data_IF_256971632078
#
_entry.id   IF_256971632078
#
_cell.length_a   1.000
_cell.length_b   1.000
_cell.length_c   1.000
_cell.angle_alpha   90.00
_cell.angle_beta   90.00
_cell.angle_gamma   90.00
#
_symmetry.space_group_name_H-M   'P 1'
#
loop_
_entity.id
_entity.type
_entity.pdbx_description
1 polymer ?
#
# COMPACT_ATOMS: atom_id res chain seq x y z
N UNK A 1 23.92 -20.38 13.11
CA UNK A 1 22.75 -19.34 13.29
C UNK A 1 24.05 -18.49 12.68
N UNK A 2 24.04 -18.17 11.31
CA UNK A 2 24.74 -16.84 11.07
C UNK A 2 24.39 -15.32 12.31
N UNK A 3 25.18 -14.74 13.05
CA UNK A 3 24.76 -14.06 13.81
C UNK A 3 23.93 -12.91 13.47
N UNK A 4 22.79 -12.93 13.96
CA UNK A 4 22.04 -11.64 13.29
C UNK A 4 22.01 -10.43 14.93
N UNK A 5 22.94 -9.88 14.04
CA UNK A 5 22.69 -8.59 14.73
C UNK A 5 21.85 -7.66 14.93
N UNK A 6 21.17 -7.47 15.78
CA UNK A 6 19.78 -6.80 15.71
C UNK A 6 19.91 -5.10 15.63
N UNK A 7 19.19 -4.65 14.51
CA UNK A 7 19.09 -3.14 14.69
C UNK A 7 17.55 -2.38 14.98
N UNK A 8 17.80 -1.62 15.16
CA UNK A 8 16.62 -0.53 14.69
C UNK A 8 15.67 -0.70 14.21
N UNK A 9 14.47 -0.11 14.18
CA UNK A 9 13.51 -0.27 13.17
C UNK A 9 13.76 0.50 11.75
N UNK A 10 14.62 1.69 12.34
CA UNK A 10 15.14 2.61 11.22
C UNK A 10 16.11 1.84 10.69
N UNK A 11 16.95 1.40 10.87
CA UNK A 11 18.47 0.87 10.70
C UNK A 11 17.17 -0.41 9.77
N UNK A 12 16.74 -1.18 9.91
CA UNK A 12 16.30 -2.28 8.78
C UNK A 12 15.53 -1.52 7.56
N UNK A 13 14.76 -0.59 8.18
CA UNK A 13 14.22 0.19 7.07
C UNK A 13 14.78 0.98 5.89
N UNK A 14 16.33 1.07 6.43
CA UNK A 14 17.20 2.09 5.66
C UNK A 14 17.96 1.31 5.06
N UNK A 15 18.21 0.05 5.16
CA UNK A 15 18.76 -1.48 5.08
C UNK A 15 18.00 -1.76 3.74
N UNK A 16 16.93 -1.47 3.66
CA UNK A 16 16.17 -2.14 2.19
C UNK A 16 15.72 -1.11 1.23
N UNK A 17 16.16 0.23 1.68
CA UNK A 17 16.47 1.45 0.73
C UNK A 17 16.73 1.24 -0.96
N UNK A 18 17.43 -0.13 -1.42
CA UNK A 18 17.08 0.00 -2.77
C UNK A 18 16.05 0.49 -3.58
N UNK A 19 15.27 0.80 -2.90
CA UNK A 19 13.49 0.74 -4.16
C UNK A 19 13.03 2.02 -3.30
N UNK A 20 11.98 2.73 -3.87
CA UNK A 20 11.06 3.60 -4.23
C UNK A 20 10.67 3.78 -2.20
N UNK A 21 11.37 4.96 -2.48
CA UNK A 21 10.54 5.23 -0.33
C UNK A 21 9.14 5.21 -0.41
N UNK A 22 8.79 4.73 0.98
CA UNK A 22 6.86 4.77 1.00
C UNK A 22 6.07 5.77 0.54
N UNK A 23 6.82 7.35 0.92
CA UNK A 23 6.12 8.21 0.41
C UNK A 23 6.30 8.42 -1.46
N UNK A 24 7.11 8.00 -1.78
CA UNK A 24 6.86 8.04 -3.30
C UNK A 24 6.10 7.08 -3.99
N UNK A 25 5.87 5.30 -3.36
CA UNK A 25 4.70 4.66 -3.28
C UNK A 25 3.56 5.21 -3.05
N UNK A 26 3.08 5.40 -2.41
CA UNK A 26 1.66 6.73 -1.94
C UNK A 26 1.85 7.49 -3.13
N UNK A 27 2.12 8.32 -3.72
CA UNK A 27 2.04 8.88 -4.95
C UNK A 27 1.99 8.52 -6.13
N UNK A 28 2.63 7.40 -6.47
CA UNK A 28 2.53 6.53 -7.98
C UNK A 28 1.10 5.42 -7.32
N UNK A 29 0.48 5.28 -6.50
CA UNK A 29 -0.49 4.76 -5.96
C UNK A 29 -1.91 5.62 -6.07
N UNK A 30 -2.03 6.72 -5.56
CA UNK A 30 -2.73 7.64 -5.16
C UNK A 30 -3.10 8.00 -6.66
N UNK A 31 -1.76 8.68 -7.67
CA UNK A 31 -1.89 8.44 -9.24
C UNK A 31 -2.94 8.11 -9.84
N UNK A 32 -2.47 6.31 -9.75
CA UNK A 32 -3.27 5.47 -10.41
C UNK A 32 -4.58 5.30 -9.95
N UNK A 33 -4.80 5.45 -8.58
CA UNK A 33 -6.53 5.49 -8.34
C UNK A 33 -6.99 6.86 -9.06
N UNK A 34 -6.64 7.55 -9.12
CA UNK A 34 -7.13 8.89 -9.62
C UNK A 34 -7.26 8.46 -10.96
N UNK A 35 -6.58 8.69 -11.55
CA UNK A 35 -6.31 8.20 -13.59
C UNK A 35 -7.13 6.76 -13.80
N UNK A 36 -7.80 5.82 -13.17
CA UNK A 36 -8.58 5.19 -13.38
C UNK A 36 -9.54 5.22 -14.61
N UNK A 37 -10.25 6.41 -14.62
CA UNK A 37 -11.20 7.08 -15.15
C UNK A 37 -11.12 8.01 -16.59
N UNK A 38 -9.97 8.55 -15.98
CA UNK A 38 -9.69 9.61 -17.18
C UNK A 38 -8.77 9.31 -17.65
N UNK A 39 -7.35 8.82 -17.16
CA UNK A 39 -6.23 8.36 -17.51
C UNK A 39 -5.19 9.41 -17.27
N UNK A 40 -5.61 10.16 -16.52
CA UNK A 40 -4.78 11.63 -15.96
C UNK A 40 -5.32 11.79 -14.55
N UNK A 41 -4.34 12.49 -13.85
CA UNK A 41 -5.13 13.58 -12.70
C UNK A 41 -4.38 14.83 -12.63
N UNK A 42 -4.78 15.45 -11.43
CA UNK A 42 -4.22 16.92 -11.29
C UNK A 42 -3.52 16.82 -10.17
N UNK A 43 -2.48 17.52 -10.02
CA UNK A 43 -1.81 18.03 -8.83
C UNK A 43 -2.68 18.75 -7.68
N UNK A 44 -4.37 19.29 -8.17
CA UNK A 44 -4.46 19.89 -6.89
C UNK A 44 -5.59 18.56 -6.24
N UNK A 45 -5.82 17.56 -7.10
CA UNK A 45 -6.90 16.62 -6.76
C UNK A 45 -5.52 15.97 -6.37
N UNK A 46 -4.83 15.63 -6.69
CA UNK A 46 -3.38 14.89 -6.00
C UNK A 46 -3.47 15.46 -4.04
N UNK A 47 -3.19 16.69 -4.66
CA UNK A 47 -2.64 17.19 -3.30
C UNK A 47 -3.91 16.89 -2.36
N UNK A 48 -5.03 16.95 -2.57
CA UNK A 48 -6.08 17.17 -1.69
C UNK A 48 -6.46 15.60 -1.22
N UNK A 49 -5.86 14.81 -2.06
CA UNK A 49 -6.18 12.88 -1.84
C UNK A 49 -4.98 12.77 -0.95
N UNK A 50 -4.01 13.16 -1.18
CA UNK A 50 -2.93 12.84 0.05
C UNK A 50 -2.55 13.84 1.30
N UNK A 51 -3.43 14.65 1.54
CA UNK A 51 -3.69 15.50 2.24
C UNK A 51 -2.54 16.53 2.89
N UNK A 52 -1.76 16.77 1.45
CA UNK A 52 -0.32 17.84 1.76
C UNK A 52 -0.88 18.77 0.83
N UNK A 53 -0.02 19.56 0.70
CA UNK A 53 0.54 20.86 0.24
C UNK A 53 0.81 20.90 -1.53
N UNK A 54 0.51 21.39 -2.52
CA UNK A 54 0.43 21.62 -3.66
C UNK A 54 2.41 21.59 -3.81
N UNK A 55 3.09 22.66 -3.48
CA UNK A 55 4.83 22.37 -3.01
C UNK A 55 4.83 21.22 -3.44
N UNK A 56 4.73 20.18 -2.17
CA UNK A 56 5.27 18.99 -1.87
C UNK A 56 5.43 18.14 -3.10
N UNK A 57 3.45 17.92 -3.84
CA UNK A 57 3.75 17.04 -4.66
C UNK A 57 4.45 17.41 -5.81
N UNK A 58 4.21 18.78 -6.38
CA UNK A 58 5.05 19.19 -7.56
C UNK A 58 6.78 18.83 -7.22
N UNK A 59 7.82 18.74 -6.36
CA UNK A 59 8.49 18.51 -5.74
C UNK A 59 8.59 16.50 -6.19
N UNK A 60 7.80 15.92 -5.22
CA UNK A 60 7.60 14.64 -5.41
C UNK A 60 7.55 13.85 -7.25
N UNK A 61 6.68 14.71 -7.85
CA UNK A 61 6.17 14.59 -9.45
C UNK A 61 7.45 14.84 -10.15
N UNK A 62 8.17 15.66 -10.19
CA UNK A 62 9.62 16.16 -10.69
C UNK A 62 10.23 14.69 -10.81
N UNK A 63 10.70 14.33 -8.97
CA UNK A 63 11.18 12.93 -8.62
C UNK A 63 10.50 11.88 -9.63
N UNK A 64 9.14 11.52 -9.70
CA UNK A 64 8.84 10.38 -9.92
C UNK A 64 8.44 10.82 -11.77
N UNK A 65 8.92 11.81 -12.29
CA UNK A 65 9.08 11.45 -14.09
C UNK A 65 10.48 11.72 -13.90
N UNK A 66 11.99 12.47 -13.16
CA UNK A 66 13.40 11.80 -13.53
C UNK A 66 13.04 10.06 -13.57
N UNK A 67 12.27 9.47 -12.72
CA UNK A 67 12.30 8.11 -12.84
C UNK A 67 11.34 7.67 -13.83
N UNK A 68 11.00 8.30 -14.80
CA UNK A 68 10.40 7.84 -15.80
C UNK A 68 8.53 7.28 -15.28
N UNK A 69 8.30 7.06 -14.48
CA UNK A 69 7.21 6.74 -13.76
C UNK A 69 6.02 7.45 -14.54
N UNK A 70 5.92 8.77 -14.16
CA UNK A 70 4.94 9.72 -14.59
C UNK A 70 5.03 10.87 -15.82
N UNK A 71 4.83 11.48 -16.76
CA UNK A 71 4.16 12.30 -17.44
C UNK A 71 3.94 13.72 -17.01
N UNK A 72 4.69 14.46 -17.04
CA UNK A 72 4.29 15.75 -16.35
C UNK A 72 3.73 17.07 -17.13
N UNK A 73 2.46 17.21 -17.52
CA UNK A 73 2.72 18.08 -18.54
C UNK A 73 1.75 20.04 -17.83
N UNK A 74 1.58 20.58 -19.13
CA UNK A 74 1.09 21.96 -18.70
C UNK A 74 0.16 21.71 -18.21
N UNK A 75 -0.44 23.05 -17.34
CA UNK A 75 -1.40 23.13 -16.76
C UNK A 75 -1.77 22.00 -15.42
N UNK A 76 -1.02 21.63 -14.73
CA UNK A 76 -0.69 20.67 -13.70
C UNK A 76 -1.69 19.38 -14.32
N UNK A 77 -1.18 18.67 -15.44
CA UNK A 77 -2.12 17.18 -15.89
C UNK A 77 -0.37 16.36 -15.89
N UNK A 78 -0.86 15.35 -15.34
CA UNK A 78 -0.25 13.92 -13.89
C UNK A 78 -0.61 12.73 -14.78
N UNK A 79 0.28 12.07 -15.84
CA UNK A 79 0.33 10.54 -16.35
C UNK A 79 0.80 9.90 -15.75
N UNK A 80 0.62 8.73 -15.36
CA UNK A 80 1.61 7.21 -15.55
C UNK A 80 2.04 6.95 -17.33
N UNK A 81 3.27 6.60 -17.19
CA UNK A 81 3.91 5.82 -17.67
C UNK A 81 3.61 4.41 -17.65
N UNK A 82 4.30 3.67 -18.58
CA UNK A 82 3.54 2.12 -18.44
C UNK A 82 4.41 1.80 -16.80
N UNK A 83 5.42 2.05 -16.90
CA UNK A 83 6.67 1.39 -15.57
C UNK A 83 5.43 1.73 -14.26
N UNK A 84 5.23 3.41 -14.48
CA UNK A 84 4.37 3.53 -13.18
C UNK A 84 3.18 3.20 -13.22
N UNK A 85 2.34 2.95 -13.94
CA UNK A 85 1.03 2.09 -13.83
C UNK A 85 1.07 0.64 -13.36
N UNK A 86 2.05 0.11 -14.11
CA UNK A 86 2.32 -1.34 -13.81
C UNK A 86 3.18 -1.43 -11.74
N UNK A 87 3.32 -0.44 -11.50
CA UNK A 87 3.93 -0.34 -10.10
C UNK A 87 2.63 0.28 -9.24
N UNK A 88 2.22 1.00 -9.73
CA UNK A 88 0.78 1.66 -9.13
C UNK A 88 -0.46 0.73 -9.13
N UNK A 89 -0.65 -0.56 -10.27
CA UNK A 89 -1.44 -1.11 -9.70
C UNK A 89 -1.09 -2.50 -9.06
N UNK A 90 0.58 -2.41 -8.90
CA UNK A 90 0.96 -3.36 -7.84
C UNK A 90 0.60 -3.08 -6.22
N UNK A 91 1.16 -1.61 -6.24
CA UNK A 91 0.58 -1.18 -4.78
C UNK A 91 -0.45 -0.86 -4.29
N UNK A 92 -1.78 -0.59 -5.32
CA UNK A 92 -2.70 -1.15 -5.00
C UNK A 92 -3.26 -2.60 -4.40
N UNK A 93 -2.58 -3.51 -5.16
CA UNK A 93 -2.68 -4.52 -5.16
C UNK A 93 -2.86 -5.05 -3.76
N UNK A 94 -1.32 -4.78 -3.50
CA UNK A 94 -0.57 -4.83 -2.38
C UNK A 94 -1.81 -4.31 -1.26
N UNK A 95 -1.99 -2.98 -1.32
CA UNK A 95 -2.96 -2.26 0.01
C UNK A 95 -4.14 -3.26 -0.04
N UNK A 96 -4.97 -3.65 -1.20
CA UNK A 96 -6.26 -4.57 -1.17
C UNK A 96 -5.42 -5.73 -0.14
N UNK A 97 -4.49 -6.56 -0.49
CA UNK A 97 -4.16 -7.71 -0.04
C UNK A 97 -4.48 -7.75 1.58
N UNK A 98 -3.48 -6.76 1.63
CA UNK A 98 -3.52 -6.46 3.15
C UNK A 98 -4.93 -5.65 4.24
N UNK A 99 -5.30 -5.07 3.29
CA UNK A 99 -6.81 -4.52 4.28
C UNK A 99 -7.64 -5.75 4.08
N UNK A 100 -8.12 -6.51 3.13
CA UNK A 100 -8.51 -7.75 3.45
C UNK A 100 -8.30 -8.88 4.23
N UNK A 101 -6.91 -9.15 4.51
CA UNK A 101 -6.38 -9.83 5.82
C UNK A 101 -6.89 -9.27 7.11
N UNK A 102 -6.93 -8.07 7.14
CA UNK A 102 -7.45 -7.14 8.37
C UNK A 102 -8.87 -7.07 8.24
N UNK A 103 -9.78 -7.14 7.52
CA UNK A 103 -11.19 -7.64 7.53
C UNK A 103 -11.35 -8.83 7.73
N UNK A 104 -10.59 -10.25 7.55
CA UNK A 104 -10.78 -11.31 7.65
C UNK A 104 -10.67 -11.41 9.41
N UNK A 105 -9.53 -10.95 9.69
CA UNK A 105 -9.28 -10.37 11.51
C UNK A 105 -10.37 -9.60 12.26
N UNK A 106 -11.43 -8.98 11.44
CA UNK A 106 -12.16 -8.38 12.20
C UNK A 106 -11.87 -7.30 12.51
N UNK A 107 -10.72 -6.71 12.21
CA UNK A 107 -9.76 -5.49 12.05
C UNK A 107 -10.84 -3.95 11.97
N UNK A 108 -12.19 -3.25 12.06
CA UNK A 108 -12.41 -2.78 11.61
C UNK A 108 -12.22 -1.06 12.27
N UNK A 109 -11.78 -0.59 13.61
CA UNK A 109 -11.12 0.66 13.79
C UNK A 109 -10.19 0.79 13.22
N UNK A 110 -9.66 2.02 12.66
CA UNK A 110 -8.30 2.22 12.29
C UNK A 110 -7.97 1.31 10.82
N UNK A 111 -8.77 0.59 10.07
CA UNK A 111 -8.37 0.07 8.75
C UNK A 111 -7.47 0.30 8.04
N UNK A 112 -8.06 1.56 7.47
CA UNK A 112 -7.21 2.37 6.39
C UNK A 112 -5.97 2.60 7.08
N UNK A 113 -5.77 3.51 7.95
CA UNK A 113 -5.09 3.40 8.52
C UNK A 113 -4.08 2.88 9.07
N UNK A 114 -3.63 1.08 9.55
CA UNK A 114 -3.14 0.03 9.72
C UNK A 114 -2.67 -0.26 8.46
N UNK A 115 -3.93 -0.48 7.65
CA UNK A 115 -3.21 -0.87 5.84
C UNK A 115 -2.40 -0.24 5.63
N UNK A 116 -1.63 0.96 5.81
CA UNK A 116 -1.04 1.97 5.02
C UNK A 116 0.62 1.58 5.87
N UNK A 117 -0.03 1.19 7.07
CA UNK A 117 1.43 1.19 8.20
C UNK A 117 2.07 -0.12 7.32
N UNK A 118 0.88 -0.90 7.49
CA UNK A 118 2.06 -2.62 7.33
C UNK A 118 2.72 -2.63 5.99
N UNK A 119 1.49 -2.44 4.89
CA UNK A 119 1.98 -2.48 4.22
C UNK A 119 3.67 -2.13 3.02
N UNK A 120 4.13 -0.86 4.00
CA UNK A 120 4.96 -0.78 3.19
C UNK A 120 6.48 -1.55 3.98
N UNK A 121 6.05 -2.60 4.71
CA UNK A 121 6.92 -3.04 5.63
C UNK A 121 7.00 -4.76 5.71
N UNK A 122 5.97 -5.26 4.52
CA UNK A 122 5.94 -6.48 4.13
C UNK A 122 6.93 -6.25 2.90
N UNK A 123 7.66 -7.69 2.72
CA UNK A 123 8.21 -8.21 2.32
C UNK A 123 7.40 -9.30 0.76
N UNK A 124 7.98 -9.22 -0.48
CA UNK A 124 7.19 -9.98 -1.25
C UNK A 124 6.79 -11.70 -0.56
N UNK A 125 7.74 -12.35 0.37
CA UNK A 125 7.47 -13.32 0.83
C UNK A 125 6.28 -13.33 1.60
N UNK A 126 6.08 -12.50 2.50
CA UNK A 126 5.22 -12.19 3.53
C UNK A 126 3.93 -11.96 2.61
N UNK A 127 3.73 -11.18 1.49
CA UNK A 127 2.55 -10.83 0.52
C UNK A 127 2.45 -11.90 0.13
N UNK A 128 2.90 -13.14 -0.50
CA UNK A 128 2.99 -13.91 -0.76
C UNK A 128 1.71 -15.14 -0.43
N UNK A 129 2.30 -15.01 1.13
CA UNK A 129 1.89 -16.12 2.47
C UNK A 129 0.39 -15.36 2.40
N UNK A 130 0.00 -14.52 2.76
CA UNK A 130 -1.25 -13.17 2.94
C UNK A 130 -1.84 -13.68 1.97
N UNK A 131 -1.26 -13.47 0.55
CA UNK A 131 -2.59 -14.10 -0.26
C UNK A 131 -3.11 -15.06 -0.32
N UNK A 132 -1.79 -16.40 -0.27
CA UNK A 132 -3.18 -17.92 -0.12
C UNK A 132 -3.74 -18.24 1.25
N UNK A 133 -3.27 -17.38 2.01
CA UNK A 133 -4.05 -17.06 3.43
C UNK A 133 -5.82 -16.58 3.02
N UNK A 134 -5.74 -15.40 2.60
CA UNK A 134 -7.25 -15.12 1.89
C UNK A 134 -7.62 -15.86 0.83
N UNK A 135 -7.09 -15.92 -0.05
CA UNK A 135 -7.60 -17.05 -0.83
C UNK A 135 -8.33 -18.21 -0.57
N UNK A 136 -7.37 -18.94 0.77
CA UNK A 136 -7.69 -19.70 0.96
C UNK A 136 -9.12 -19.64 1.97
N UNK A 137 -9.53 -19.07 2.51
CA UNK A 137 -10.84 -18.29 3.41
C UNK A 137 -11.87 -17.59 2.54
N UNK A 138 -11.42 -17.50 1.35
CA UNK A 138 -12.66 -17.32 -0.14
C UNK A 138 -12.53 -18.47 -0.51
N UNK A 139 -11.82 -19.50 -0.90
CA UNK A 139 -12.46 -20.73 -1.30
C UNK A 139 -13.30 -21.59 -0.28
N UNK A 140 -12.82 -21.45 1.01
CA UNK A 140 -13.73 -21.84 2.16
C UNK A 140 -13.83 -21.09 3.43
N UNK A 141 -15.55 -20.76 2.97
CA UNK A 141 -15.92 -19.87 3.80
C UNK A 141 -16.66 -20.18 5.11
N UNK A 142 -16.59 -21.75 4.99
CA UNK A 142 -16.86 -22.53 6.10
C UNK A 142 -15.95 -22.62 7.45
N UNK A 143 -14.63 -22.75 6.81
CA UNK A 143 -13.50 -22.63 8.12
C UNK A 143 -13.54 -21.00 8.14
N UNK A 144 -13.57 -20.31 7.70
CA UNK A 144 -13.54 -18.74 8.05
C UNK A 144 -14.55 -18.45 9.35
N UNK A 145 -15.87 -19.18 8.38
CA UNK A 145 -16.94 -18.62 9.79
C UNK A 145 -16.55 -19.89 11.01
N UNK A 146 -15.78 -20.82 11.17
CA UNK A 146 -15.17 -21.88 12.12
C UNK A 146 -14.40 -20.84 12.85
N UNK A 147 -13.47 -20.23 12.31
CA UNK A 147 -12.63 -19.58 12.82
C UNK A 147 -13.42 -17.97 13.54
N UNK A 148 -14.01 -17.55 12.71
CA UNK A 148 -15.28 -16.22 13.67
C UNK A 148 -15.63 -17.04 14.75
N UNK A 149 -16.34 -18.12 15.23
CA UNK A 149 -16.94 -18.88 16.20
C UNK A 149 -15.80 -18.59 17.39
N UNK A 150 -14.40 -19.40 16.79
CA UNK A 150 -13.66 -19.66 17.58
C UNK A 150 -13.22 -18.32 18.42
N UNK A 151 -12.74 -17.21 17.78
CA UNK A 151 -12.82 -15.45 18.32
C UNK A 151 -13.59 -15.26 19.35
N UNK A 152 -15.18 -15.44 18.77
CA UNK A 152 -16.07 -15.04 20.20
C UNK A 152 -16.10 -15.67 21.01
N UNK A 153 -16.08 -17.37 20.82
CA UNK A 153 -15.54 -17.76 22.17
C UNK A 153 -14.48 -17.33 23.17
N UNK A 154 -13.39 -17.19 22.51
CA UNK A 154 -11.92 -16.94 23.58
C UNK A 154 -12.58 -15.49 23.89
N UNK A 155 -13.23 -14.62 23.50
CA UNK A 155 -13.56 -13.35 24.14
C UNK A 155 -12.65 -12.33 23.50
N UNK A 156 -11.90 -12.29 22.86
CA UNK A 156 -10.76 -11.34 22.12
C UNK A 156 -11.27 -9.91 22.37
N UNK A 157 -11.54 -9.11 23.37
CA UNK A 157 -11.61 -7.87 23.62
C UNK A 157 -9.62 -7.47 23.89
N UNK A 158 -9.45 -6.90 22.67
CA UNK A 158 -7.81 -6.75 22.69
C UNK A 158 -8.12 -5.23 23.63
N UNK A 159 -7.32 -5.39 25.25
CA UNK A 159 -7.17 -4.48 26.02
C UNK A 159 -5.69 -4.00 25.32
#
# INVERSE_FOLDING_TARGET
MPDQEFYTFSEYIRKDQESLSPSAEDYVEMIYRLSKEQGFTRVNDLASALNVQPPSVTKMIQKLSEMKLIKYEKYGVIMLEKEGSVLGEGLLKRHNLVMELLMILNINEGLLAETEKIEHTINAEILSGIRDLVNFFEEYPEVLNEFNQYRKRKGTILE
#
